data_IF_318541869801
#
_entry.id   IF_318541869801
#
_cell.length_a   1.000
_cell.length_b   1.000
_cell.length_c   1.000
_cell.angle_alpha   90.00
_cell.angle_beta   90.00
_cell.angle_gamma   90.00
#
_symmetry.space_group_name_H-M   'P 1'
#
loop_
_entity.id
_entity.type
_entity.pdbx_description
1 polymer ?
#
# COMPACT_ATOMS: atom_id res chain seq x y z
N UNK A 1 3.93 13.54 7.50
CA UNK A 1 3.68 13.19 6.39
C UNK A 1 3.37 11.81 6.44
N UNK A 2 2.47 11.23 5.24
CA UNK A 2 2.34 10.06 5.26
C UNK A 2 3.11 9.38 4.44
N UNK A 3 3.98 8.11 4.82
CA UNK A 3 4.84 7.31 4.23
C UNK A 3 4.59 6.34 2.84
N UNK A 4 3.51 5.83 3.17
CA UNK A 4 2.76 5.00 2.71
C UNK A 4 1.47 4.97 2.69
N UNK A 5 0.58 4.25 1.69
CA UNK A 5 -1.35 4.49 1.69
C UNK A 5 -1.49 2.33 1.73
N UNK A 6 -2.48 1.67 2.27
CA UNK A 6 -2.62 1.03 2.04
C UNK A 6 -4.02 0.66 1.23
N UNK A 7 -3.91 0.80 0.51
CA UNK A 7 -5.03 0.25 -0.79
C UNK A 7 -5.86 -1.08 -1.03
N UNK A 8 -7.27 -1.44 -0.23
CA UNK A 8 -7.84 -2.71 -0.70
C UNK A 8 -8.31 -2.31 -2.40
N UNK A 9 -7.89 -3.57 -3.27
CA UNK A 9 -8.51 -3.31 -4.51
C UNK A 9 -9.81 -2.71 -5.03
N UNK A 10 -10.57 -3.61 -3.99
CA UNK A 10 -11.96 -2.99 -3.88
C UNK A 10 -12.36 -3.28 -2.79
N UNK A 11 -13.59 -2.54 -2.24
CA UNK A 11 -14.15 -2.90 -0.58
C UNK A 11 -14.85 -4.33 -1.32
N UNK A 12 -14.13 -5.09 -1.03
CA UNK A 12 -14.53 -6.53 -0.13
C UNK A 12 -14.13 -7.24 0.82
N UNK A 13 -15.27 -7.61 1.27
CA UNK A 13 -15.04 -8.36 2.83
C UNK A 13 -13.77 -9.32 2.99
N UNK A 14 -13.08 -9.81 1.92
CA UNK A 14 -12.28 -10.83 1.43
C UNK A 14 -11.14 -9.54 1.72
N UNK A 15 -11.01 -8.65 1.02
CA UNK A 15 -9.86 -7.54 1.02
C UNK A 15 -9.77 -6.77 2.19
N UNK A 16 -10.67 -6.21 2.47
CA UNK A 16 -10.47 -4.73 3.42
C UNK A 16 -10.10 -4.36 4.49
N UNK A 17 -10.70 -6.18 5.38
CA UNK A 17 -10.12 -6.37 6.61
C UNK A 17 -8.65 -6.64 6.63
N UNK A 18 -8.17 -7.54 5.50
CA UNK A 18 -6.69 -7.82 5.83
C UNK A 18 -5.59 -6.50 5.59
N UNK A 19 -6.44 -5.89 4.38
CA UNK A 19 -5.98 -4.26 4.09
C UNK A 19 -5.24 -3.57 5.48
N UNK A 20 -6.60 -3.68 6.13
CA UNK A 20 -6.41 -2.83 7.21
C UNK A 20 -5.50 -3.07 8.61
N UNK A 21 -5.50 -4.69 8.40
CA UNK A 21 -4.51 -5.18 9.41
C UNK A 21 -3.10 -5.30 9.06
N UNK A 22 -2.86 -5.08 7.85
CA UNK A 22 -1.48 -4.51 6.92
C UNK A 22 -1.27 -2.95 7.06
N UNK A 23 -2.21 -2.21 7.29
CA UNK A 23 -1.69 -1.09 7.46
C UNK A 23 -1.39 -1.00 8.91
N UNK A 24 -2.27 -1.57 9.74
CA UNK A 24 -2.04 -1.21 11.37
C UNK A 24 -0.63 -2.19 11.65
N UNK A 25 -0.18 -2.65 11.70
CA UNK A 25 1.15 -3.35 11.51
C UNK A 25 2.00 -2.73 10.73
N UNK A 26 2.01 -2.05 9.76
CA UNK A 26 3.16 -0.92 9.18
C UNK A 26 3.46 0.20 9.88
N UNK A 27 1.53 1.08 10.66
CA UNK A 27 1.95 2.05 11.48
C UNK A 27 3.02 1.52 12.84
N UNK A 28 3.35 0.50 13.02
CA UNK A 28 4.16 0.43 14.11
C UNK A 28 5.17 1.01 13.70
N UNK A 29 5.62 1.25 12.52
CA UNK A 29 7.10 1.64 11.96
C UNK A 29 6.97 3.25 11.25
N UNK A 30 5.73 3.57 10.55
CA UNK A 30 5.61 4.62 9.74
C UNK A 30 4.08 5.23 9.57
N UNK A 31 4.21 6.60 9.38
CA UNK A 31 2.38 7.68 9.14
C UNK A 31 1.68 6.25 7.51
N UNK A 32 0.96 5.36 8.34
CA UNK A 32 0.38 5.14 7.27
C UNK A 32 -0.86 5.09 7.09
N UNK A 33 -1.14 5.61 6.08
CA UNK A 33 -2.92 5.74 5.79
C UNK A 33 -3.60 4.72 5.12
N UNK A 34 -4.96 4.26 5.45
CA UNK A 34 -5.51 3.37 4.77
C UNK A 34 -6.24 4.17 4.46
N UNK A 35 -6.91 4.26 2.73
CA UNK A 35 -7.99 4.01 1.81
C UNK A 35 -8.78 3.27 1.09
N UNK A 36 -9.76 3.33 1.55
CA UNK A 36 -10.62 2.65 0.70
C UNK A 36 -11.93 2.78 -0.32
N UNK A 37 -11.65 4.49 -0.17
CA UNK A 37 -12.93 5.65 -0.81
C UNK A 37 -12.94 5.67 -2.24
N UNK A 38 -14.09 5.15 -3.01
CA UNK A 38 -14.35 5.16 -4.61
C UNK A 38 -13.50 4.29 -4.88
N UNK A 39 -13.68 4.67 -6.77
CA UNK A 39 -12.74 3.81 -7.10
C UNK A 39 -11.39 3.42 -7.19
N UNK A 40 -10.55 2.55 -7.58
CA UNK A 40 -8.72 2.72 -7.30
C UNK A 40 -8.36 3.70 -8.22
N UNK A 41 -8.43 3.81 -9.17
CA UNK A 41 -8.23 4.97 -9.85
C UNK A 41 -8.19 6.22 -8.71
N UNK A 42 -9.23 7.01 -8.45
CA UNK A 42 -9.40 7.92 -7.35
C UNK A 42 -8.38 7.99 -6.33
N UNK A 43 -8.18 6.26 -5.46
CA UNK A 43 -8.17 6.39 -4.53
C UNK A 43 -6.05 6.88 -4.70
N UNK A 44 -5.51 6.48 -5.99
CA UNK A 44 -4.32 6.33 -6.60
C UNK A 44 -4.28 8.31 -6.65
N UNK A 45 -5.02 8.55 -7.34
CA UNK A 45 -4.73 10.37 -7.62
C UNK A 45 -5.17 11.20 -6.56
N UNK A 46 -5.61 10.86 -4.86
CA UNK A 46 -5.89 10.89 -4.10
C UNK A 46 -4.51 11.17 -3.35
N UNK A 47 -3.70 10.26 -3.19
CA UNK A 47 -2.68 9.53 -2.55
C UNK A 47 -1.70 10.78 -3.34
N UNK A 48 -1.19 10.28 -4.60
CA UNK A 48 -0.60 11.42 -5.37
C UNK A 48 -0.45 12.35 -4.85
N UNK A 49 -1.84 13.32 -5.09
CA UNK A 49 -1.90 14.90 -4.88
C UNK A 49 -1.68 15.13 -3.24
N UNK A 50 -1.59 14.31 -2.26
CA UNK A 50 -1.47 14.75 -0.91
C UNK A 50 0.19 14.44 -0.85
N UNK A 51 0.87 13.75 -1.72
CA UNK A 51 2.43 13.55 -1.67
C UNK A 51 2.95 12.19 -1.19
N UNK A 52 1.79 10.85 -1.42
CA UNK A 52 2.00 9.83 -0.51
C UNK A 52 2.97 8.73 -1.40
N UNK A 53 4.40 8.88 -1.08
CA UNK A 53 5.26 8.13 -1.88
C UNK A 53 4.85 6.54 -2.66
N UNK A 54 4.76 6.10 -1.64
CA UNK A 54 4.50 4.53 -1.69
C UNK A 54 2.60 4.02 -1.90
N UNK A 55 2.06 3.82 -3.10
CA UNK A 55 0.89 3.25 -2.49
C UNK A 55 0.69 1.63 -2.89
N UNK A 56 0.49 0.82 -1.90
CA UNK A 56 0.08 -0.16 -1.36
C UNK A 56 -1.54 -1.13 -1.81
N UNK A 57 -1.43 -1.91 -3.00
CA UNK A 57 -2.20 -2.15 -3.23
C UNK A 57 -2.71 -3.73 -2.84
N UNK A 58 -3.46 -4.29 -2.21
CA UNK A 58 -3.72 -5.18 -1.37
C UNK A 58 -5.34 -6.06 -2.50
N UNK A 59 -4.71 -7.04 -3.07
CA UNK A 59 -5.64 -7.52 -4.23
C UNK A 59 -6.36 -9.05 -3.92
N UNK A 60 -7.13 -9.36 -4.57
CA UNK A 60 -7.09 -11.02 -4.64
C UNK A 60 -6.22 -12.19 -4.74
N UNK A 61 -5.38 -11.58 -5.78
CA UNK A 61 -4.16 -12.50 -5.84
C UNK A 61 -3.27 -12.52 -4.13
N UNK A 62 -3.44 -11.59 -3.75
CA UNK A 62 -2.31 -11.43 -2.54
C UNK A 62 -3.50 -12.78 -1.73
N UNK A 63 -4.32 -12.95 -1.62
CA UNK A 63 -5.02 -13.94 -0.57
C UNK A 63 -4.31 -15.26 -1.38
N UNK A 64 -3.99 -15.89 -2.52
CA UNK A 64 -2.92 -16.69 -3.02
C UNK A 64 -1.52 -16.49 -2.86
N UNK A 65 -1.10 -15.60 -3.51
CA UNK A 65 0.51 -15.88 -3.12
C UNK A 65 1.05 -14.87 -2.39
N UNK A 66 0.37 -14.18 -1.01
CA UNK A 66 0.89 -13.47 -0.12
C UNK A 66 1.52 -12.41 -0.41
N UNK A 67 1.69 -11.42 -1.47
CA UNK A 67 2.28 -10.43 -2.54
C UNK A 67 1.46 -9.40 -2.67
N UNK A 68 1.88 -8.28 -2.67
CA UNK A 68 1.38 -7.11 -2.42
C UNK A 68 1.86 -6.22 -3.92
N UNK A 69 1.13 -5.20 -4.58
CA UNK A 69 1.39 -4.36 -5.61
C UNK A 69 2.12 -2.88 -4.73
N UNK A 70 3.60 -2.67 -5.07
CA UNK A 70 4.01 -1.75 -4.84
C UNK A 70 4.09 -0.74 -5.50
N UNK A 71 3.26 0.57 -5.67
CA UNK A 71 3.49 1.72 -6.82
C UNK A 71 4.43 2.94 -6.05
N UNK A 72 5.25 3.41 -6.68
CA UNK A 72 6.31 4.38 -6.41
C UNK A 72 5.63 5.30 -7.46
N UNK A 73 5.71 6.44 -6.49
CA UNK A 73 4.61 7.92 -6.59
C UNK A 73 5.70 8.56 -7.80
N UNK A 74 7.09 9.24 -7.88
CA UNK A 74 7.54 9.70 -8.30
C UNK A 74 8.02 9.14 -10.02
N UNK A 75 8.33 7.81 -9.38
CA UNK A 75 8.37 7.19 -11.08
C UNK A 75 7.37 6.12 -11.74
N UNK A 76 6.04 6.30 -10.72
CA UNK A 76 4.90 5.23 -11.28
C UNK A 76 5.56 3.71 -11.76
N UNK A 77 6.67 3.36 -10.89
CA UNK A 77 6.91 1.65 -11.35
C UNK A 77 6.13 0.99 -10.40
N UNK A 78 5.76 0.05 -10.59
CA UNK A 78 4.62 -0.94 -9.87
C UNK A 78 5.84 -1.88 -9.61
N UNK A 79 5.72 -2.73 -8.14
CA UNK A 79 6.70 -4.11 -8.25
C UNK A 79 5.34 -4.51 -7.44
N UNK A 80 5.71 -6.03 -7.59
CA UNK A 80 5.08 -7.21 -6.71
C UNK A 80 6.08 -8.08 -5.56
N UNK A 81 5.52 -7.42 -4.30
CA UNK A 81 6.38 -7.96 -3.45
C UNK A 81 5.58 -8.33 -2.37
N UNK A 82 6.54 -9.54 -1.96
CA UNK A 82 5.48 -10.18 -0.68
C UNK A 82 5.95 -9.58 0.81
N UNK A 83 4.84 -10.10 1.20
CA UNK A 83 4.51 -9.71 2.53
C UNK A 83 5.24 -9.46 3.54
N UNK A 84 6.22 -10.79 3.55
CA UNK A 84 7.01 -10.97 4.36
C UNK A 84 8.28 -9.98 4.40
N UNK A 85 8.31 -9.53 3.08
CA UNK A 85 9.63 -8.68 2.30
C UNK A 85 9.30 -7.41 2.56
N UNK A 86 8.29 -6.83 2.90
CA UNK A 86 7.36 -5.58 2.16
C UNK A 86 7.94 -4.62 3.68
N UNK A 87 7.89 -5.05 4.45
CA UNK A 87 9.05 -3.64 5.56
C UNK A 87 9.79 -3.60 5.61
N UNK A 88 10.83 -4.97 5.29
CA UNK A 88 12.14 -4.31 4.42
C UNK A 88 12.61 -3.49 3.22
N UNK A 89 11.49 -3.67 2.48
CA UNK A 89 11.54 -3.01 0.78
C UNK A 89 11.41 -1.54 1.41
N UNK A 90 10.36 -1.00 2.07
CA UNK A 90 9.96 0.19 2.63
C UNK A 90 10.93 0.72 3.09
N UNK A 91 11.47 0.08 4.31
CA UNK A 91 12.47 0.83 5.23
C UNK A 91 13.85 0.56 3.93
N UNK A 92 14.43 -0.15 3.45
CA UNK A 92 15.45 0.69 2.32
C UNK A 92 14.77 1.76 1.32
N UNK A 93 13.60 2.07 1.11
CA UNK A 93 13.68 3.22 0.17
C UNK A 93 13.17 4.67 1.14
N UNK A 94 12.90 4.04 2.10
CA UNK A 94 12.35 5.53 3.00
C UNK A 94 13.21 5.76 3.65
N UNK A 95 14.34 4.86 4.06
CA UNK A 95 15.59 5.58 5.53
C UNK A 95 16.61 6.13 4.34
N UNK A 96 16.70 4.81 3.42
CA UNK A 96 17.68 5.14 2.69
C UNK A 96 18.06 6.47 1.52
N UNK A 97 16.50 6.86 1.71
CA UNK A 97 16.78 8.13 0.45
C UNK A 97 17.17 9.50 0.99
#
# INVERSE_FOLDING_TARGET
PVKAAVLPLSRNEELSPMARELAQDLRGHWNIDFDDAGAIGRRYRRQDEIGTPFCITYDFDTLEDSAVTVRERDSMQQERVSLDRLQAYLAERLLGA
#
